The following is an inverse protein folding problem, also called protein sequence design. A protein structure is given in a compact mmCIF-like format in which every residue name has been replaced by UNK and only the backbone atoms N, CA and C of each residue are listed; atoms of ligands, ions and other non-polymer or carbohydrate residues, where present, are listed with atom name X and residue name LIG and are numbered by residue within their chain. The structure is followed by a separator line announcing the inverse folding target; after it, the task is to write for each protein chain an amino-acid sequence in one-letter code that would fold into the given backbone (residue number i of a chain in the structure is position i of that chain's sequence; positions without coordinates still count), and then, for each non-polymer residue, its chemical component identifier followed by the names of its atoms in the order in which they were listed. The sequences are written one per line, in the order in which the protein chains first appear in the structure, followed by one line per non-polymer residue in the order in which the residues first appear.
data_IF_468929425287
#
_entry.id   IF_468929425287
#
_cell.length_a   1.000
_cell.length_b   1.000
_cell.length_c   1.000
_cell.angle_alpha   90.00
_cell.angle_beta   90.00
_cell.angle_gamma   90.00
#
_symmetry.space_group_name_H-M   'P 1'
#
loop_
_entity.id
_entity.type
_entity.pdbx_description
1 polymer ?
#
# COMPACT_ATOMS: atom_id res chain seq x y z
N UNK A 1 19.58 -86.22 -14.27
CA UNK A 1 19.89 -85.07 -14.08
C UNK A 1 19.75 -84.36 -15.61
N UNK A 2 18.81 -83.81 -16.42
CA UNK A 2 19.00 -83.66 -17.59
C UNK A 2 18.57 -81.73 -17.55
N UNK A 3 20.32 -81.61 -17.58
CA UNK A 3 20.55 -79.76 -17.47
C UNK A 3 19.64 -79.30 -18.89
N UNK A 4 18.39 -78.62 -18.83
CA UNK A 4 18.34 -77.60 -19.93
C UNK A 4 18.89 -76.65 -20.39
N UNK A 5 19.74 -76.85 -21.51
CA UNK A 5 20.53 -75.94 -22.24
C UNK A 5 19.06 -74.91 -23.04
N UNK A 6 19.65 -73.76 -22.47
CA UNK A 6 18.59 -72.78 -22.87
C UNK A 6 19.52 -72.69 -24.31
N UNK A 7 18.39 -72.52 -25.74
CA UNK A 7 18.70 -72.08 -26.87
C UNK A 7 19.75 -71.00 -27.00
N UNK A 8 20.91 -70.45 -27.89
CA UNK A 8 21.35 -69.50 -27.63
C UNK A 8 20.66 -68.52 -28.06
N UNK A 9 19.71 -68.46 -29.08
CA UNK A 9 18.57 -67.90 -29.72
C UNK A 9 17.58 -67.04 -28.36
N UNK A 10 17.25 -68.25 -27.32
CA UNK A 10 16.19 -67.62 -26.57
C UNK A 10 17.13 -66.65 -25.86
N UNK A 11 18.45 -66.86 -25.11
CA UNK A 11 19.16 -66.09 -24.36
C UNK A 11 19.28 -64.55 -25.21
N UNK A 12 19.76 -64.59 -25.95
CA UNK A 12 19.75 -63.14 -27.25
C UNK A 12 18.50 -62.72 -27.06
N UNK A 13 17.35 -63.15 -27.44
CA UNK A 13 15.86 -62.31 -26.73
C UNK A 13 15.79 -61.87 -25.65
N UNK A 14 16.17 -62.74 -24.54
CA UNK A 14 16.05 -62.01 -23.34
C UNK A 14 16.83 -60.85 -22.72
N UNK A 15 18.08 -60.43 -23.67
CA UNK A 15 19.01 -59.99 -23.41
C UNK A 15 18.47 -58.59 -24.31
N UNK A 16 17.62 -58.72 -25.14
CA UNK A 16 17.22 -57.50 -26.05
C UNK A 16 15.76 -56.79 -25.05
N UNK A 17 15.52 -57.50 -24.28
CA UNK A 17 13.99 -57.31 -23.68
C UNK A 17 14.51 -56.97 -22.68
N UNK A 18 15.51 -57.24 -21.98
CA UNK A 18 15.87 -56.35 -20.72
C UNK A 18 16.56 -54.98 -21.35
N UNK A 19 17.62 -55.52 -22.34
CA UNK A 19 17.69 -53.79 -22.72
C UNK A 19 16.81 -52.77 -23.04
N UNK A 20 15.46 -53.25 -23.41
CA UNK A 20 14.56 -52.20 -23.83
C UNK A 20 13.78 -51.99 -22.75
N UNK A 21 13.20 -53.00 -21.66
CA UNK A 21 12.96 -52.69 -20.29
C UNK A 21 13.98 -51.46 -19.71
N UNK A 22 15.36 -51.32 -19.74
CA UNK A 22 15.82 -50.50 -18.77
C UNK A 22 16.24 -49.26 -19.56
N UNK A 23 16.32 -49.24 -21.11
CA UNK A 23 15.62 -47.74 -21.73
C UNK A 23 14.57 -47.29 -21.57
N UNK A 24 13.32 -47.87 -21.28
CA UNK A 24 12.10 -47.21 -21.00
C UNK A 24 11.67 -46.62 -19.85
N UNK A 25 12.71 -47.89 -18.64
CA UNK A 25 12.79 -47.32 -17.41
C UNK A 25 13.57 -45.98 -16.99
N UNK A 26 14.31 -45.82 -17.99
CA UNK A 26 16.05 -44.68 -18.11
C UNK A 26 15.04 -43.70 -18.50
N UNK A 27 13.84 -43.18 -19.75
CA UNK A 27 12.99 -42.56 -20.27
C UNK A 27 12.11 -41.96 -19.44
N UNK A 28 11.46 -42.69 -18.57
CA UNK A 28 10.51 -42.58 -17.79
C UNK A 28 10.96 -41.35 -16.50
N UNK A 29 12.07 -42.21 -16.14
CA UNK A 29 13.19 -41.62 -14.75
C UNK A 29 13.29 -40.44 -15.43
N UNK A 30 13.89 -40.10 -16.31
CA UNK A 30 14.06 -38.89 -17.03
C UNK A 30 12.94 -37.76 -17.16
N UNK A 31 11.85 -38.38 -17.41
CA UNK A 31 10.28 -37.41 -17.68
C UNK A 31 10.25 -37.15 -16.20
N UNK A 32 10.35 -38.27 -15.24
CA UNK A 32 9.81 -37.77 -14.30
C UNK A 32 10.54 -37.01 -13.14
N UNK A 33 12.10 -36.47 -13.83
CA UNK A 33 13.28 -36.00 -13.26
C UNK A 33 12.73 -34.56 -13.81
N UNK A 34 12.87 -34.09 -15.08
CA UNK A 34 12.43 -32.87 -15.80
C UNK A 34 10.94 -32.72 -15.32
N UNK A 35 9.90 -33.07 -14.95
CA UNK A 35 8.84 -32.18 -14.48
C UNK A 35 8.91 -31.98 -12.83
N UNK A 36 9.54 -32.78 -12.52
CA UNK A 36 9.97 -32.34 -10.98
C UNK A 36 10.65 -31.04 -11.21
N UNK A 37 11.44 -30.60 -11.70
CA UNK A 37 12.45 -29.62 -11.93
C UNK A 37 11.40 -28.28 -12.30
N UNK A 38 11.02 -28.74 -13.33
CA UNK A 38 9.80 -27.47 -14.11
C UNK A 38 8.86 -27.19 -12.95
N UNK A 39 8.69 -28.00 -11.97
CA UNK A 39 7.83 -27.81 -10.96
C UNK A 39 8.25 -26.34 -9.72
N UNK A 40 9.40 -27.59 -9.32
CA UNK A 40 10.47 -26.79 -8.19
C UNK A 40 10.72 -25.05 -9.12
N UNK A 41 10.92 -25.05 -10.21
CA UNK A 41 11.51 -23.91 -10.98
C UNK A 41 10.04 -22.88 -10.99
N UNK A 42 8.89 -23.10 -11.17
CA UNK A 42 7.46 -22.46 -10.96
C UNK A 42 7.56 -22.41 -9.20
N UNK A 43 7.25 -23.60 -8.43
CA UNK A 43 7.83 -22.65 -7.15
C UNK A 43 8.20 -21.75 -6.74
N UNK A 44 9.54 -21.72 -7.43
CA UNK A 44 10.91 -20.41 -6.89
C UNK A 44 10.19 -19.55 -7.53
N UNK A 45 9.80 -19.56 -8.84
CA UNK A 45 9.46 -18.02 -9.56
C UNK A 45 8.06 -17.13 -8.96
N UNK A 46 7.04 -18.11 -8.22
CA UNK A 46 5.84 -18.08 -7.49
C UNK A 46 6.37 -16.93 -6.34
N UNK A 47 7.46 -18.14 -5.55
CA UNK A 47 7.93 -17.22 -4.17
C UNK A 47 8.75 -15.98 -4.59
N UNK A 48 9.35 -15.95 -5.33
CA UNK A 48 10.00 -14.76 -5.29
C UNK A 48 9.39 -13.67 -5.72
N UNK A 49 7.98 -13.64 -7.08
CA UNK A 49 7.03 -12.69 -7.49
C UNK A 49 6.17 -12.11 -5.98
N UNK A 50 6.18 -13.42 -5.31
CA UNK A 50 5.20 -12.84 -4.04
C UNK A 50 6.18 -12.20 -3.28
N UNK A 51 7.48 -11.95 -2.76
CA UNK A 51 8.33 -11.52 -2.25
C UNK A 51 8.67 -9.76 -3.13
N UNK A 52 9.11 -9.99 -3.97
CA UNK A 52 8.83 -8.57 -4.91
C UNK A 52 7.60 -7.77 -4.57
N UNK A 53 6.16 -8.05 -4.80
CA UNK A 53 5.16 -7.61 -4.82
C UNK A 53 5.13 -6.74 -3.13
N UNK A 54 5.34 -7.83 -1.91
CA UNK A 54 5.78 -7.30 -0.71
C UNK A 54 6.97 -5.81 -0.15
N UNK A 55 7.86 -6.31 -1.37
CA UNK A 55 8.93 -5.44 -1.04
C UNK A 55 8.40 -3.60 -1.82
N UNK A 56 7.31 -4.05 -3.02
CA UNK A 56 7.42 -2.98 -3.63
C UNK A 56 6.10 -2.11 -2.49
N UNK A 57 5.18 -3.36 -2.03
CA UNK A 57 4.16 -2.67 -0.81
C UNK A 57 4.72 -1.60 0.27
N UNK A 58 5.57 -2.49 0.75
CA UNK A 58 6.74 -1.55 1.66
C UNK A 58 6.97 -0.14 1.56
N UNK A 59 8.19 -0.16 0.53
CA UNK A 59 8.79 0.95 -0.08
C UNK A 59 7.90 1.69 -0.76
N UNK A 60 6.37 1.65 -0.99
CA UNK A 60 5.52 2.80 -1.09
C UNK A 60 4.76 3.24 0.26
N UNK A 61 4.84 2.46 0.66
CA UNK A 61 4.63 3.20 2.05
C UNK A 61 5.51 3.71 2.54
N UNK A 62 6.73 3.30 2.99
CA UNK A 62 8.00 4.10 3.50
C UNK A 62 8.22 5.70 2.65
N UNK A 63 7.50 5.74 1.11
CA UNK A 63 7.94 6.77 0.75
C UNK A 63 6.79 8.02 1.17
N UNK A 64 5.18 7.29 1.10
CA UNK A 64 4.32 7.88 1.55
C UNK A 64 4.37 8.58 3.03
N UNK A 65 4.77 7.92 3.90
CA UNK A 65 5.30 7.99 5.17
C UNK A 65 6.30 9.25 5.77
N UNK A 66 7.65 8.42 4.78
CA UNK A 66 8.40 9.71 4.44
C UNK A 66 7.84 11.34 4.18
N UNK A 67 7.09 11.20 3.57
CA UNK A 67 6.32 12.31 2.33
C UNK A 67 6.44 13.53 3.75
N UNK A 68 6.59 14.66 3.11
CA UNK A 68 5.48 15.81 4.46
C UNK A 68 4.40 16.02 4.06
N UNK A 69 3.09 15.70 4.99
CA UNK A 69 2.02 15.81 4.21
C UNK A 69 0.97 17.34 4.82
N UNK A 70 2.13 18.01 5.54
CA UNK A 70 1.81 19.45 5.74
C UNK A 70 1.86 20.09 4.38
N UNK A 71 2.95 19.83 3.59
CA UNK A 71 3.14 20.72 2.67
C UNK A 71 2.24 19.83 1.34
N UNK A 72 1.26 20.89 1.20
CA UNK A 72 0.01 20.76 -0.10
C UNK A 72 1.14 20.80 -1.61
N UNK A 73 1.94 21.21 -1.41
CA UNK A 73 2.77 21.06 -3.47
C UNK A 73 3.36 19.69 -3.36
N UNK A 74 3.83 19.58 -2.29
CA UNK A 74 4.26 17.95 -2.11
C UNK A 74 3.15 16.88 -2.59
N UNK A 75 2.02 17.11 -2.01
CA UNK A 75 0.93 16.35 -1.68
C UNK A 75 0.63 16.16 -3.43
N UNK A 76 0.39 17.36 -4.06
CA UNK A 76 -0.01 17.53 -5.09
C UNK A 76 0.46 16.73 -6.42
N UNK A 77 2.34 17.23 -6.17
CA UNK A 77 2.85 16.87 -7.27
C UNK A 77 3.34 15.23 -7.13
N UNK A 78 3.05 14.47 -5.93
CA UNK A 78 3.50 13.43 -6.02
C UNK A 78 2.07 12.20 -6.06
N UNK A 79 1.01 12.77 -5.79
CA UNK A 79 -0.20 11.58 -5.55
C UNK A 79 -0.61 10.82 -7.20
N UNK A 80 -0.70 11.89 -7.79
CA UNK A 80 -0.36 11.23 -9.07
C UNK A 80 0.36 9.84 -9.25
N UNK A 81 1.43 10.18 -9.06
CA UNK A 81 3.03 9.00 -8.88
C UNK A 81 2.29 7.87 -8.15
N UNK A 82 1.67 7.97 -6.93
CA UNK A 82 1.50 7.14 -5.97
C UNK A 82 0.16 6.17 -6.38
N UNK A 83 -0.85 7.00 -6.86
CA UNK A 83 -1.79 5.87 -7.00
C UNK A 83 -1.81 5.13 -8.39
N UNK A 84 -0.82 5.57 -9.37
CA UNK A 84 -0.28 4.81 -10.18
C UNK A 84 0.76 3.63 -9.81
N UNK A 85 1.48 3.89 -8.96
CA UNK A 85 2.43 2.85 -8.10
C UNK A 85 1.23 1.65 -7.29
N UNK A 86 0.33 2.28 -6.71
CA UNK A 86 -0.72 1.62 -6.22
C UNK A 86 -1.63 0.35 -6.56
N UNK A 87 -1.96 1.43 -8.25
CA UNK A 87 -2.37 0.62 -8.92
C UNK A 87 -1.78 -0.74 -9.61
N UNK A 88 -0.49 -0.46 -9.98
CA UNK A 88 0.17 -1.43 -10.14
C UNK A 88 0.49 -2.66 -9.30
N UNK A 89 0.61 -2.36 -8.08
CA UNK A 89 0.60 -3.22 -6.95
C UNK A 89 -0.11 -3.98 -6.95
N UNK A 90 -1.76 -3.38 -6.97
CA UNK A 90 -3.27 -3.88 -6.61
C UNK A 90 -3.54 -5.31 -8.29
N UNK A 91 -2.83 -4.51 -9.23
CA UNK A 91 -2.94 -5.71 -10.67
C UNK A 91 -1.81 -6.74 -10.33
N UNK A 92 -0.65 -6.49 -9.61
CA UNK A 92 0.07 -8.05 -9.12
C UNK A 92 0.42 -8.69 -8.08
N UNK A 93 -1.15 -8.03 -7.15
CA UNK A 93 -1.34 -8.49 -5.95
C UNK A 93 -2.41 -9.94 -6.47
N UNK A 94 -3.26 -9.22 -7.92
CA UNK A 94 -4.29 -10.39 -8.15
C UNK A 94 -3.97 -12.15 -8.31
N UNK A 95 -2.92 -12.57 -8.44
CA UNK A 95 -1.99 -14.13 -8.46
C UNK A 95 -2.46 -14.32 -7.00
N UNK A 96 -2.49 -13.46 -6.22
CA UNK A 96 -2.02 -13.58 -4.25
C UNK A 96 -3.32 -13.45 -3.42
N UNK A 97 -4.55 -13.37 -4.08
CA UNK A 97 -5.47 -13.23 -3.45
C UNK A 97 -6.32 -13.96 -2.44
N UNK A 98 -5.47 -15.62 -2.66
CA UNK A 98 -5.48 -16.23 -1.24
C UNK A 98 -3.97 -16.49 -0.14
N UNK A 99 -3.25 -15.55 -0.74
CA UNK A 99 -2.14 -15.30 0.21
C UNK A 99 -2.50 -14.29 1.24
N UNK A 100 -2.74 -14.94 2.65
CA UNK A 100 -3.03 -14.27 3.85
C UNK A 100 -2.06 -12.98 3.87
N UNK A 101 -0.92 -12.93 3.78
CA UNK A 101 -0.14 -12.30 4.36
C UNK A 101 0.61 -10.94 3.31
N UNK A 102 0.17 -11.22 1.64
CA UNK A 102 -0.15 -10.24 0.64
C UNK A 102 -1.14 -9.45 0.90
N UNK A 103 -2.30 -10.19 0.84
CA UNK A 103 -3.70 -9.33 1.72
C UNK A 103 -3.72 -8.46 3.20
N UNK A 104 -3.30 -8.67 4.01
CA UNK A 104 -2.59 -8.20 5.03
C UNK A 104 -1.86 -6.64 5.08
N UNK A 105 -1.21 -7.13 3.98
CA UNK A 105 -0.26 -5.66 3.68
C UNK A 105 -0.70 -4.67 2.82
N UNK A 106 -1.51 -5.71 1.62
CA UNK A 106 -2.24 -4.86 0.92
C UNK A 106 -3.00 -3.83 1.51
N UNK A 107 -4.24 -4.31 2.51
CA UNK A 107 -4.79 -3.73 2.92
C UNK A 107 -4.37 -2.46 4.03
N UNK A 108 -3.48 -3.31 4.67
CA UNK A 108 -3.03 -2.23 5.25
C UNK A 108 -2.34 -0.65 4.76
N UNK A 109 -1.85 -0.82 3.55
CA UNK A 109 -1.25 0.43 2.29
C UNK A 109 -2.86 1.04 2.06
N UNK A 110 -4.16 0.58 1.65
CA UNK A 110 -4.83 0.93 1.09
C UNK A 110 -5.27 1.50 2.40
N UNK A 111 -5.38 1.43 3.83
CA UNK A 111 -5.81 2.31 5.17
C UNK A 111 -5.35 3.60 5.09
N UNK A 112 -3.08 2.99 4.50
CA UNK A 112 -3.15 4.49 4.72
C UNK A 112 -3.24 5.34 3.74
N UNK A 113 -3.78 5.34 2.39
CA UNK A 113 -3.99 5.86 1.20
C UNK A 113 -5.40 6.77 1.13
N UNK A 114 -6.29 5.72 2.04
CA UNK A 114 -7.31 6.17 2.92
C UNK A 114 -7.43 7.47 3.62
N UNK A 115 -6.35 7.38 4.68
CA UNK A 115 -5.83 7.99 5.47
C UNK A 115 -5.66 9.22 5.34
N UNK A 116 -4.45 9.11 4.18
CA UNK A 116 -4.28 10.53 3.40
C UNK A 116 -4.60 11.63 2.33
N UNK A 117 -5.64 10.76 2.11
CA UNK A 117 -6.85 11.58 1.46
C UNK A 117 -7.85 12.58 2.19
N UNK A 118 -8.26 11.60 2.99
CA UNK A 118 -9.07 12.21 4.09
C UNK A 118 -8.58 13.25 4.89
N UNK A 119 -7.27 13.31 5.54
CA UNK A 119 -6.43 14.28 5.31
C UNK A 119 -6.28 15.69 4.89
N UNK A 120 -5.82 15.02 3.62
CA UNK A 120 -5.42 16.25 2.37
C UNK A 120 -7.30 17.15 2.21
N UNK A 121 -8.15 16.08 2.32
CA UNK A 121 -9.29 16.72 1.91
C UNK A 121 -9.94 18.03 3.16
N UNK A 122 -9.67 17.10 4.30
CA UNK A 122 -9.77 18.28 5.46
C UNK A 122 -8.92 19.24 5.36
N UNK A 123 -7.82 19.40 5.07
CA UNK A 123 -6.81 20.24 5.63
C UNK A 123 -7.03 21.43 4.36
N UNK A 124 -7.45 21.04 3.15
CA UNK A 124 -7.76 22.04 1.59
C UNK A 124 -8.60 23.33 2.46
N UNK A 125 -9.69 22.12 2.92
CA UNK A 125 -10.83 22.82 3.55
C UNK A 125 -10.95 24.08 4.61
N UNK A 126 -9.79 23.80 5.58
CA UNK A 126 -9.03 24.39 6.26
C UNK A 126 -8.41 25.69 5.77
N UNK A 127 -7.75 25.56 4.40
CA UNK A 127 -6.89 26.11 3.86
C UNK A 127 -7.87 27.06 3.35
N UNK A 128 -9.02 26.68 2.49
CA UNK A 128 -9.68 27.63 1.82
C UNK A 128 -10.69 28.02 2.82
N UNK A 129 -11.03 27.95 3.59
CA UNK A 129 -12.09 28.58 5.14
C UNK A 129 -10.76 29.93 6.03
N UNK A 130 -9.71 29.30 5.97
CA UNK A 130 -8.66 30.53 6.53
C UNK A 130 -8.51 31.50 4.91
N UNK A 131 -8.58 31.17 4.40
CA UNK A 131 -7.78 32.28 3.04
C UNK A 131 -9.68 33.47 2.93
N UNK A 132 -10.77 32.78 3.05
CA UNK A 132 -11.91 33.24 3.12
C UNK A 132 -12.27 34.44 4.18
N UNK A 133 -11.60 33.73 5.17
CA UNK A 133 -11.49 34.44 6.55
C UNK A 133 -10.63 35.50 6.40
N UNK A 134 -9.43 35.46 6.24
CA UNK A 134 -8.28 36.49 5.27
C UNK A 134 -8.76 37.20 4.90
N UNK A 135 -9.69 37.24 3.43
CA UNK A 135 -9.81 38.46 2.34
C UNK A 135 -11.18 38.72 3.32
N UNK A 136 -11.84 38.23 4.23
CA UNK A 136 -12.91 39.41 4.84
C UNK A 136 -12.58 40.59 5.57
N UNK A 137 -10.91 40.32 6.38
CA UNK A 137 -10.77 41.36 6.51
C UNK A 137 -10.22 42.71 5.58
N UNK A 138 -9.98 42.82 4.39
CA UNK A 138 -9.50 43.45 3.44
C UNK A 138 -8.04 43.41 3.22
N UNK A 139 -7.74 44.21 2.24
CA UNK A 139 -6.40 44.36 2.01
C UNK A 139 -4.89 44.77 3.78
N UNK A 140 -4.28 43.82 3.95
CA UNK A 140 -3.52 44.16 5.76
C UNK A 140 -4.91 44.48 6.52
N UNK A 141 -5.89 43.94 6.31
CA UNK A 141 -6.70 43.70 7.69
C UNK A 141 -7.05 45.74 8.05
N UNK A 142 -7.61 46.70 6.68
CA UNK A 142 -7.59 47.87 6.70
C UNK A 142 -9.91 47.86 6.06
N UNK A 143 -9.93 46.62 5.94
CA UNK A 143 -11.42 46.41 5.11
C UNK A 143 -11.29 46.89 3.72
N UNK A 144 -10.21 47.76 3.56
CA UNK A 144 -10.37 47.75 1.87
C UNK A 144 -10.02 46.82 0.78
N UNK A 145 -11.27 46.47 -0.07
CA UNK A 145 -11.53 45.29 -1.15
C UNK A 145 -12.02 43.66 0.22
N UNK A 146 -12.69 44.10 0.95
CA UNK A 146 -13.18 43.39 2.04
C UNK A 146 -13.79 42.50 1.34
N UNK A 147 -14.02 41.34 1.46
CA UNK A 147 -15.15 40.25 1.08
C UNK A 147 -16.06 39.94 2.05
N UNK A 148 -17.63 39.89 2.20
CA UNK A 148 -18.33 39.12 2.94
C UNK A 148 -17.57 38.27 4.41
N UNK A 149 -17.89 38.44 5.72
CA UNK A 149 -17.44 37.41 6.39
C UNK A 149 -17.92 35.96 6.68
N UNK A 150 -17.04 35.17 6.94
CA UNK A 150 -17.32 33.56 7.38
C UNK A 150 -18.09 33.52 8.36
N UNK A 151 -19.73 33.46 8.34
CA UNK A 151 -20.33 33.53 9.62
C UNK A 151 -20.44 32.20 10.46
N UNK A 152 -20.08 31.04 9.67
CA UNK A 152 -20.13 29.76 10.41
C UNK A 152 -19.01 29.11 10.47
N UNK A 153 -17.86 30.06 10.93
CA UNK A 153 -16.61 29.77 11.24
C UNK A 153 -16.08 28.60 12.13
N UNK A 154 -17.23 28.84 13.51
CA UNK A 154 -17.39 27.80 14.68
C UNK A 154 -17.95 26.58 13.95
N UNK A 155 -18.50 26.33 13.09
CA UNK A 155 -19.54 25.31 12.63
C UNK A 155 -17.89 24.38 11.77
N UNK A 156 -17.39 24.82 11.01
CA UNK A 156 -16.09 24.18 10.14
C UNK A 156 -15.13 23.81 11.18
N UNK A 157 -14.63 24.87 12.52
CA UNK A 157 -13.83 24.84 13.18
C UNK A 157 -14.10 23.18 13.88
N UNK A 158 -15.32 23.18 14.87
CA UNK A 158 -15.84 22.20 15.72
C UNK A 158 -16.10 20.57 14.46
N UNK A 159 -16.17 20.54 13.37
CA UNK A 159 -16.08 19.56 12.07
C UNK A 159 -15.23 19.51 12.16
N UNK A 160 -14.04 19.88 11.86
CA UNK A 160 -12.48 19.94 11.67
C UNK A 160 -11.82 18.72 12.88
N UNK A 161 -11.88 19.63 14.10
CA UNK A 161 -11.87 18.99 15.13
C UNK A 161 -12.29 17.92 15.52
N UNK A 162 -13.72 17.42 15.69
CA UNK A 162 -14.18 16.57 15.41
C UNK A 162 -13.77 15.24 14.53
N UNK A 163 -13.74 15.14 13.30
CA UNK A 163 -12.87 14.49 12.13
C UNK A 163 -11.28 14.54 12.72
N UNK A 164 -10.52 14.89 13.10
CA UNK A 164 -9.09 15.02 13.72
C UNK A 164 -9.36 13.94 14.58
N UNK A 165 -10.21 14.23 15.60
CA UNK A 165 -10.12 12.88 16.67
C UNK A 165 -10.96 11.61 16.28
N UNK A 166 -11.74 11.23 14.96
CA UNK A 166 -12.07 9.96 14.70
C UNK A 166 -10.98 9.94 14.09
N UNK A 167 -10.03 10.39 13.20
CA UNK A 167 -9.15 9.78 12.60
C UNK A 167 -7.72 9.59 13.16
N UNK A 168 -7.32 10.45 14.42
CA UNK A 168 -6.01 9.59 15.44
C UNK A 168 -6.94 8.06 16.24
N UNK A 169 -8.04 8.11 16.42
CA UNK A 169 -8.81 7.05 16.87
C UNK A 169 -9.14 5.90 15.86
N UNK A 170 -8.91 5.87 14.45
CA UNK A 170 -9.36 5.06 14.12
C UNK A 170 -8.16 4.43 13.12
N UNK A 171 -6.82 5.44 13.64
CA UNK A 171 -5.74 4.87 12.45
C UNK A 171 -4.52 5.37 13.43
N UNK A 172 -4.59 4.29 14.63
CA UNK A 172 -3.48 4.97 15.76
C UNK A 172 -2.50 4.20 14.86
N UNK A 173 -2.20 4.03 14.06
CA UNK A 173 -0.49 3.62 13.42
C UNK A 173 0.43 4.67 12.29
N UNK A 174 -0.94 5.45 11.85
CA UNK A 174 -0.63 6.48 11.40
C UNK A 174 -0.90 7.88 11.94
N UNK A 175 -1.23 7.56 13.31
CA UNK A 175 -1.86 9.38 13.85
C UNK A 175 -0.99 10.87 14.16
N UNK A 176 0.42 10.14 13.79
CA UNK A 176 1.25 10.97 13.75
C UNK A 176 1.55 12.00 12.07
N UNK A 177 1.02 11.12 11.63
CA UNK A 177 0.55 11.76 10.04
C UNK A 177 -0.98 13.12 10.01
N UNK A 178 -2.41 12.20 10.77
CA UNK A 178 -2.80 12.93 11.01
C UNK A 178 -2.22 14.63 11.96
N UNK A 179 -1.65 13.88 13.13
CA UNK A 179 -1.30 15.24 13.75
C UNK A 179 -0.51 16.75 12.74
N UNK A 180 0.41 15.69 12.30
CA UNK A 180 1.42 15.99 11.30
C UNK A 180 0.03 17.14 10.74
N UNK A 181 -0.51 16.96 9.74
CA UNK A 181 -1.13 17.72 8.62
C UNK A 181 -2.52 18.46 9.50
N UNK A 182 -3.27 17.73 9.88
CA UNK A 182 -4.43 18.45 10.58
C UNK A 182 -4.06 19.09 12.03
N UNK A 183 -3.47 18.91 13.21
CA UNK A 183 -3.02 19.28 13.93
C UNK A 183 -2.56 20.66 13.89
N UNK A 184 -1.39 20.49 13.10
CA UNK A 184 -0.65 21.91 12.36
C UNK A 184 -2.31 23.13 11.80
N UNK A 185 -2.94 22.58 10.85
CA UNK A 185 -3.97 23.37 10.21
C UNK A 185 -5.31 23.82 11.11
N UNK A 186 -5.53 22.91 12.02
CA UNK A 186 -6.01 23.54 13.52
C UNK A 186 -5.52 24.36 14.14
N UNK A 187 -4.52 24.24 14.56
CA UNK A 187 -3.37 25.53 15.20
C UNK A 187 -3.40 26.58 14.50
N UNK A 188 -2.95 26.06 13.26
CA UNK A 188 -3.27 28.01 12.50
C UNK A 188 -4.77 28.70 12.89
N UNK A 189 -5.49 27.97 12.03
CA UNK A 189 -6.90 28.44 12.30
C UNK A 189 -7.53 28.98 13.93
N UNK A 190 -7.07 28.33 15.10
CA UNK A 190 -6.80 28.91 16.21
C UNK A 190 -5.81 30.18 16.38
N UNK A 191 -5.11 30.65 15.89
CA UNK A 191 -4.42 31.65 15.84
C UNK A 191 -5.72 32.95 14.96
N UNK A 192 -6.66 32.11 14.07
CA UNK A 192 -7.42 33.27 13.19
C UNK A 192 -8.92 33.54 14.10
N UNK A 193 -9.29 32.01 14.76
CA UNK A 193 -10.54 32.24 15.44
C UNK A 193 -9.93 31.16 16.77
N UNK A 194 -10.82 31.68 17.56
CA UNK A 194 -10.86 30.99 19.65
C UNK A 194 -11.77 29.99 18.99
N UNK A 195 -11.78 28.37 19.41
CA UNK A 195 -12.08 27.48 19.55
C UNK A 195 -11.05 26.58 20.30
N UNK A 196 -11.91 25.45 20.72
CA UNK A 196 -11.23 24.47 21.84
C UNK A 196 -10.90 23.47 21.15
N UNK A 197 -9.57 22.79 20.81
CA UNK A 197 -8.82 21.98 20.46
C UNK A 197 -8.54 21.00 21.24
N UNK A 198 -8.35 19.64 20.97
CA UNK A 198 -7.85 18.40 21.72
C UNK A 198 -6.19 18.51 21.85
N UNK A 199 -5.58 18.24 22.55
CA UNK A 199 -3.74 17.95 22.96
C UNK A 199 -3.30 19.15 22.39
N UNK A 200 -4.10 20.25 22.35
CA UNK A 200 -3.56 21.84 22.48
C UNK A 200 -2.29 22.21 22.20
N UNK A 201 -1.50 21.69 23.73
CA UNK A 201 -0.56 21.50 24.19
C UNK A 201 0.40 21.06 23.56
N UNK A 202 0.38 20.04 22.22
CA UNK A 202 1.41 19.96 21.62
C UNK A 202 1.51 20.77 20.03
N UNK A 203 0.49 21.94 20.04
CA UNK A 203 0.91 22.85 18.89
C UNK A 203 1.09 24.07 19.47
N UNK A 204 1.50 24.46 20.57
CA UNK A 204 1.74 25.90 21.77
C UNK A 204 3.58 26.19 21.09
N UNK A 205 3.95 25.39 20.42
CA UNK A 205 5.53 25.70 20.38
C UNK A 205 5.89 25.88 18.39
#
# INVERSE_FOLDING_TARGET
MHFGCIPPQQQQQQQQQQQQQQQQQQQELDEYRVQHNLKQQMENEVQQQQQQVLQQMQQLEDIILAANWADTANLILNGALWDDAMLRIETQTLPFIHNQQVQERLKGLRNLFDLLRVVEDIKDHLNEVMEMQSRSTGLGGTGYGATPAVTNMGMHAAAAAAAYKILIKNYPSYCYKAEETLGEGLAFLRQKYKFPLPNEHRYFF
#
